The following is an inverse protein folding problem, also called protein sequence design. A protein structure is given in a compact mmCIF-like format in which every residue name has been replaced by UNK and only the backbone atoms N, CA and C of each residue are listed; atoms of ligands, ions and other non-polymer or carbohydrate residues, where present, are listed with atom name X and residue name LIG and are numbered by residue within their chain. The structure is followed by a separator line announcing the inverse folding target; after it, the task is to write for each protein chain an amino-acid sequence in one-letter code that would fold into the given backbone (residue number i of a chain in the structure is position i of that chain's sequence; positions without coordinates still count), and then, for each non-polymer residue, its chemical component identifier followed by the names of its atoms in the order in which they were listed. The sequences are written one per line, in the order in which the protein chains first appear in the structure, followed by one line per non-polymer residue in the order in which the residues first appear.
data_IF_300776659144
#
_entry.id   IF_300776659144
#
_cell.length_a   1.000
_cell.length_b   1.000
_cell.length_c   1.000
_cell.angle_alpha   90.00
_cell.angle_beta   90.00
_cell.angle_gamma   90.00
#
_symmetry.space_group_name_H-M   'P 1'
#
loop_
_entity.id
_entity.type
_entity.pdbx_description
1 polymer ?
#
# COMPACT_ATOMS: atom_id res chain seq x y z
N UNK A 1 7.25 19.08 -44.90
CA UNK A 1 6.51 19.32 -43.92
C UNK A 1 6.29 18.18 -42.81
N UNK A 2 7.01 17.54 -42.45
CA UNK A 2 6.68 16.26 -41.63
C UNK A 2 6.07 16.61 -40.36
N UNK A 3 4.71 16.10 -40.31
CA UNK A 3 4.65 16.39 -38.71
C UNK A 3 4.78 15.41 -37.83
N UNK A 4 5.96 16.05 -36.72
CA UNK A 4 6.45 15.31 -35.82
C UNK A 4 5.15 14.67 -34.71
N UNK A 5 5.10 13.81 -35.19
CA UNK A 5 3.52 12.88 -33.95
C UNK A 5 5.01 12.93 -32.76
N UNK A 6 4.80 13.58 -31.46
CA UNK A 6 5.44 13.31 -30.38
C UNK A 6 5.35 11.31 -30.38
N UNK A 7 6.01 11.24 -30.26
CA UNK A 7 6.25 9.60 -29.90
C UNK A 7 6.09 9.29 -28.46
N UNK A 8 4.97 8.79 -28.38
CA UNK A 8 4.79 9.11 -26.86
C UNK A 8 5.54 7.68 -26.14
N UNK A 9 6.88 8.42 -25.68
CA UNK A 9 7.96 8.17 -24.59
C UNK A 9 7.02 6.83 -23.91
N UNK A 10 7.65 5.50 -24.05
CA UNK A 10 7.16 4.58 -23.05
C UNK A 10 7.72 4.88 -21.64
N UNK A 11 6.63 5.06 -20.66
CA UNK A 11 7.53 5.40 -19.34
C UNK A 11 8.68 4.81 -18.80
N UNK A 12 9.18 3.82 -19.03
CA UNK A 12 10.61 3.21 -18.79
C UNK A 12 11.31 4.06 -19.67
N UNK A 13 11.52 4.13 -20.80
CA UNK A 13 12.40 5.14 -21.44
C UNK A 13 13.05 6.31 -20.93
N UNK A 14 11.57 7.51 -20.74
CA UNK A 14 11.83 8.22 -20.03
C UNK A 14 12.64 7.99 -18.81
N UNK A 15 12.49 7.55 -17.69
CA UNK A 15 12.68 7.34 -16.66
C UNK A 15 13.96 6.61 -16.68
N UNK A 16 14.50 5.81 -17.49
CA UNK A 16 16.09 5.83 -18.04
C UNK A 16 16.82 7.16 -18.47
N UNK A 17 16.11 7.58 -19.70
CA UNK A 17 16.40 9.37 -19.43
C UNK A 17 17.24 9.76 -18.56
N UNK A 18 16.62 9.90 -17.81
CA UNK A 18 16.12 10.91 -16.45
C UNK A 18 17.20 10.58 -15.64
N UNK A 19 16.94 8.82 -14.98
CA UNK A 19 18.13 8.25 -14.99
C UNK A 19 19.86 8.43 -15.03
N UNK A 20 19.89 8.34 -16.09
CA UNK A 20 20.92 8.57 -16.86
C UNK A 20 21.76 9.87 -16.60
N UNK A 21 20.76 10.98 -17.05
CA UNK A 21 21.47 12.35 -16.30
C UNK A 21 21.71 12.08 -14.99
N UNK A 22 21.00 11.90 -13.92
CA UNK A 22 21.10 11.76 -12.24
C UNK A 22 22.54 10.78 -12.34
N UNK A 23 23.00 9.66 -13.02
CA UNK A 23 23.41 8.83 -13.08
C UNK A 23 24.90 9.83 -12.76
N UNK A 24 25.33 10.75 -13.93
CA UNK A 24 26.16 11.86 -14.65
C UNK A 24 26.17 13.14 -13.63
N UNK A 25 25.21 13.13 -12.82
CA UNK A 25 25.19 14.52 -11.57
C UNK A 25 25.79 14.21 -10.45
N UNK A 26 24.76 12.75 -10.10
CA UNK A 26 25.22 12.48 -9.00
C UNK A 26 25.26 13.65 -7.75
N UNK A 27 24.30 15.07 -7.82
CA UNK A 27 24.09 15.87 -6.70
C UNK A 27 23.26 15.53 -5.51
N UNK A 28 22.55 13.96 -5.63
CA UNK A 28 21.57 13.75 -5.07
C UNK A 28 22.19 12.59 -3.89
N UNK A 29 23.08 12.19 -4.22
CA UNK A 29 23.34 10.63 -3.75
C UNK A 29 23.29 10.36 -1.90
N UNK A 30 22.93 11.41 -1.58
CA UNK A 30 22.87 11.70 0.12
C UNK A 30 21.27 11.80 0.54
N UNK A 31 20.63 11.42 -0.57
CA UNK A 31 18.87 11.94 -0.43
C UNK A 31 18.48 10.39 -0.29
N UNK A 32 18.45 9.37 -0.56
CA UNK A 32 17.99 8.31 -0.22
C UNK A 32 18.28 7.13 -1.17
N UNK A 33 17.77 6.00 -1.00
CA UNK A 33 18.76 4.65 -1.45
C UNK A 33 18.89 4.61 -2.40
N UNK A 34 17.55 5.34 -3.47
CA UNK A 34 17.30 5.54 -4.83
C UNK A 34 18.76 5.87 -5.88
N UNK A 35 19.48 6.70 -5.20
CA UNK A 35 21.19 7.27 -5.70
C UNK A 35 22.07 6.71 -5.63
N UNK A 36 22.03 6.06 -4.27
CA UNK A 36 23.54 4.88 -4.34
C UNK A 36 23.17 3.92 -5.16
N UNK A 37 22.08 3.45 -5.67
CA UNK A 37 21.59 2.42 -6.33
C UNK A 37 21.34 2.70 -7.78
N UNK A 38 21.73 4.09 -8.29
CA UNK A 38 21.59 4.64 -9.73
C UNK A 38 23.18 4.43 -9.72
N UNK A 39 24.40 4.94 -9.04
CA UNK A 39 25.38 5.60 -9.13
C UNK A 39 26.48 3.82 -9.07
N UNK A 40 25.50 2.12 -8.75
CA UNK A 40 26.57 1.54 -9.05
C UNK A 40 26.55 1.00 -10.18
N UNK A 41 25.06 1.42 -11.29
CA UNK A 41 25.02 0.66 -12.56
C UNK A 41 25.94 1.88 -13.19
N UNK A 42 26.24 1.37 -14.61
CA UNK A 42 26.76 1.94 -15.69
C UNK A 42 25.79 2.16 -16.69
N UNK A 43 25.03 0.82 -17.12
CA UNK A 43 24.20 1.07 -18.09
C UNK A 43 22.61 0.89 -17.18
N UNK A 44 21.84 1.38 -17.79
CA UNK A 44 20.24 0.71 -17.48
C UNK A 44 19.09 -0.23 -18.24
N UNK A 45 19.31 -1.67 -17.50
CA UNK A 45 18.17 -2.12 -17.99
C UNK A 45 16.53 -2.42 -17.47
N UNK A 46 15.79 -2.25 -18.56
CA UNK A 46 14.66 -2.21 -17.99
C UNK A 46 14.28 -2.87 -16.69
N UNK A 47 14.66 -4.16 -15.90
CA UNK A 47 15.00 -4.80 -14.86
C UNK A 47 15.19 -3.73 -13.72
N UNK A 48 16.39 -2.54 -14.06
CA UNK A 48 17.13 -1.86 -12.80
C UNK A 48 16.24 -0.64 -13.04
N UNK A 49 15.45 -0.03 -13.58
CA UNK A 49 14.85 0.57 -14.11
C UNK A 49 13.54 1.01 -13.15
N UNK A 50 12.52 -1.01 -13.57
CA UNK A 50 11.87 -1.42 -12.83
C UNK A 50 12.35 -1.16 -11.15
N UNK A 51 13.57 -1.76 -10.86
CA UNK A 51 14.24 -1.96 -9.41
C UNK A 51 14.43 -0.75 -8.57
N UNK A 52 14.62 0.33 -9.67
CA UNK A 52 14.93 1.91 -9.00
C UNK A 52 13.19 2.50 -8.88
N UNK A 53 12.39 2.10 -9.29
CA UNK A 53 11.05 2.08 -9.31
C UNK A 53 10.48 2.06 -7.94
N UNK A 54 10.47 0.58 -7.78
CA UNK A 54 9.59 -0.18 -6.93
C UNK A 54 10.62 0.90 -5.46
N UNK A 55 12.06 1.27 -5.59
CA UNK A 55 13.05 1.30 -4.42
C UNK A 55 12.27 2.92 -3.91
N UNK A 56 11.94 3.56 -4.91
CA UNK A 56 11.62 5.01 -4.68
C UNK A 56 10.53 5.04 -4.42
N UNK A 57 10.77 6.13 -3.12
CA UNK A 57 9.41 5.97 -1.94
C UNK A 57 8.40 7.51 -2.28
N UNK A 58 8.72 8.00 -3.94
CA UNK A 58 8.46 9.40 -3.76
C UNK A 58 8.05 10.67 -2.92
N UNK A 59 9.48 10.62 -2.06
CA UNK A 59 9.55 11.74 -1.29
C UNK A 59 9.62 13.09 -1.78
N UNK A 60 10.07 13.25 -3.19
CA UNK A 60 9.93 14.55 -3.56
C UNK A 60 11.35 15.60 -3.39
N UNK A 61 12.06 15.29 -2.26
CA UNK A 61 13.12 16.38 -2.30
C UNK A 61 14.26 16.24 -3.25
N UNK A 62 14.75 15.16 -4.25
CA UNK A 62 15.21 15.35 -5.39
C UNK A 62 14.83 16.27 -5.84
N UNK A 63 13.27 16.55 -6.58
CA UNK A 63 12.73 17.51 -7.53
C UNK A 63 12.83 18.56 -7.38
N UNK A 64 12.92 19.08 -5.60
CA UNK A 64 13.31 20.65 -5.31
C UNK A 64 14.63 20.97 -5.26
N UNK A 65 15.03 19.78 -4.77
CA UNK A 65 16.92 20.08 -5.02
C UNK A 65 17.59 19.99 -6.26
N UNK A 66 16.87 19.83 -7.38
CA UNK A 66 17.32 19.68 -8.68
C UNK A 66 17.35 20.47 -9.35
N UNK A 67 18.82 20.98 -10.21
CA UNK A 67 18.97 22.44 -10.39
C UNK A 67 18.42 21.84 -12.58
N UNK A 68 18.26 20.70 -12.74
CA UNK A 68 17.93 20.49 -14.05
C UNK A 68 15.98 19.96 -14.02
N UNK A 69 15.08 20.85 -13.20
CA UNK A 69 14.00 21.11 -13.40
C UNK A 69 13.56 21.62 -14.09
N UNK A 70 12.39 21.80 -14.48
CA UNK A 70 11.91 23.39 -15.44
C UNK A 70 11.82 24.24 -15.02
N UNK A 71 12.42 25.15 -15.54
CA UNK A 71 12.82 25.67 -17.11
C UNK A 71 13.85 24.90 -18.13
N UNK A 72 14.69 24.26 -16.98
CA UNK A 72 15.82 23.92 -18.03
C UNK A 72 15.46 22.96 -18.80
N UNK A 73 16.60 22.62 -19.92
CA UNK A 73 15.99 21.87 -21.19
C UNK A 73 15.74 20.52 -21.03
N UNK A 74 16.14 19.83 -19.90
CA UNK A 74 16.61 18.49 -19.41
C UNK A 74 15.04 18.47 -18.83
N UNK A 75 14.35 19.08 -18.15
CA UNK A 75 12.92 18.70 -18.09
C UNK A 75 12.61 17.87 -16.55
N UNK A 76 14.00 17.39 -15.80
CA UNK A 76 14.15 16.49 -14.94
C UNK A 76 12.71 16.51 -13.92
N UNK A 77 12.19 15.31 -14.15
CA UNK A 77 11.38 15.01 -13.02
C UNK A 77 10.87 13.71 -12.61
N UNK A 78 12.42 13.22 -12.44
CA UNK A 78 12.39 11.59 -11.41
C UNK A 78 11.08 11.13 -10.71
N UNK A 79 10.85 12.03 -9.59
CA UNK A 79 9.51 11.04 -9.03
C UNK A 79 8.63 10.92 -9.84
N UNK A 80 8.00 11.84 -10.49
CA UNK A 80 6.99 11.45 -11.74
C UNK A 80 7.38 9.91 -12.15
N UNK A 81 8.35 10.28 -13.47
CA UNK A 81 8.51 9.36 -14.21
C UNK A 81 8.99 7.77 -13.52
N UNK A 82 9.80 7.75 -11.99
CA UNK A 82 9.96 6.60 -11.33
C UNK A 82 8.11 6.15 -10.82
N UNK A 83 7.23 7.26 -10.80
CA UNK A 83 6.18 6.99 -10.23
C UNK A 83 5.30 5.65 -11.69
N UNK A 84 4.99 6.27 -12.38
CA UNK A 84 4.61 5.57 -13.52
C UNK A 84 4.81 4.60 -13.89
N UNK A 85 6.50 3.84 -14.35
CA UNK A 85 6.97 3.01 -14.22
C UNK A 85 6.71 2.01 -13.14
N UNK A 86 6.66 2.38 -11.65
CA UNK A 86 6.27 1.65 -10.92
C UNK A 86 4.60 1.03 -10.78
N UNK A 87 4.10 2.10 -11.34
CA UNK A 87 2.38 1.68 -11.24
C UNK A 87 2.13 0.79 -12.72
N UNK A 88 2.51 0.97 -14.00
CA UNK A 88 2.81 0.28 -15.00
C UNK A 88 3.18 -1.06 -14.66
N UNK A 89 4.65 -1.35 -13.77
CA UNK A 89 4.74 -2.38 -13.66
C UNK A 89 4.24 -3.47 -12.81
N UNK A 90 3.56 -2.88 -11.44
CA UNK A 90 2.60 -3.47 -10.74
C UNK A 90 0.92 -3.77 -11.24
N UNK A 91 0.82 -3.38 -12.39
CA UNK A 91 0.16 -3.97 -13.35
C UNK A 91 0.29 -4.57 -14.01
N UNK A 92 1.31 -4.87 -14.96
CA UNK A 92 1.90 -6.02 -15.53
C UNK A 92 1.90 -7.56 -14.70
N UNK A 93 2.46 -7.24 -13.34
CA UNK A 93 2.92 -8.39 -12.54
C UNK A 93 1.46 -8.58 -11.99
N UNK A 94 0.70 -8.21 -11.55
CA UNK A 94 -0.18 -8.67 -11.41
C UNK A 94 -1.25 -10.00 -12.38
N UNK A 95 -2.23 -10.63 -11.50
CA UNK A 95 -2.95 -11.68 -12.16
C UNK A 95 -4.32 -12.08 -11.89
N UNK A 96 -5.05 -11.44 -12.62
CA UNK A 96 -5.28 -10.86 -14.29
C UNK A 96 -4.65 -9.19 -13.96
N UNK A 97 -3.76 -9.15 -14.99
CA UNK A 97 -3.58 -7.53 -14.86
C UNK A 97 -4.51 -7.00 -15.07
N UNK A 98 -5.81 -6.86 -15.97
CA UNK A 98 -6.84 -6.03 -16.54
C UNK A 98 -7.31 -5.43 -15.06
N UNK A 99 -7.49 -6.43 -14.09
CA UNK A 99 -8.60 -6.07 -12.59
C UNK A 99 -7.45 -4.69 -12.07
N UNK A 100 -6.27 -4.98 -12.52
CA UNK A 100 -5.35 -3.90 -11.86
C UNK A 100 -5.46 -2.86 -12.06
N UNK A 101 -5.66 -2.32 -13.60
CA UNK A 101 -5.50 -0.84 -14.92
C UNK A 101 -7.20 -0.62 -14.08
N UNK A 102 -8.15 -1.29 -14.17
CA UNK A 102 -9.77 -1.44 -14.18
C UNK A 102 -9.88 -0.05 -12.54
N UNK A 103 -9.03 -1.35 -11.74
CA UNK A 103 -9.33 -0.60 -10.41
C UNK A 103 -8.48 0.83 -9.98
N UNK A 104 -7.38 0.84 -10.78
CA UNK A 104 -6.36 2.27 -10.59
C UNK A 104 -6.72 3.16 -11.21
N UNK A 105 -8.16 3.13 -12.29
CA UNK A 105 -8.50 4.48 -12.83
C UNK A 105 -9.48 4.90 -12.40
N UNK A 106 -10.48 3.65 -11.87
CA UNK A 106 -12.01 3.95 -11.02
C UNK A 106 -11.80 3.63 -9.91
N UNK A 107 -11.05 3.16 -9.03
CA UNK A 107 -10.94 2.56 -7.75
C UNK A 107 -11.49 3.12 -6.84
N UNK A 108 -12.05 4.60 -6.45
CA UNK A 108 -13.04 4.78 -5.72
C UNK A 108 -14.26 4.13 -5.79
N UNK A 109 -14.99 4.30 -6.73
CA UNK A 109 -16.22 4.12 -7.19
C UNK A 109 -15.77 2.53 -7.16
N UNK A 110 -15.10 1.49 -7.43
CA UNK A 110 -15.57 0.21 -7.75
C UNK A 110 -15.14 -0.45 -6.25
N UNK A 111 -14.38 0.49 -5.12
CA UNK A 111 -14.16 0.14 -3.48
C UNK A 111 -15.73 0.16 -3.17
N UNK A 112 -16.23 1.50 -3.16
CA UNK A 112 -17.34 1.76 -2.54
C UNK A 112 -18.42 0.61 -3.00
N UNK A 113 -18.90 0.56 -3.93
CA UNK A 113 -19.97 -0.08 -5.02
C UNK A 113 -19.31 -1.55 -4.45
N UNK A 114 -18.25 -2.42 -4.30
CA UNK A 114 -17.93 -3.62 -3.66
C UNK A 114 -17.93 -3.62 -2.02
N UNK A 115 -17.94 -2.57 -1.17
CA UNK A 115 -17.89 -2.51 0.08
C UNK A 115 -19.60 -2.39 0.29
N UNK A 116 -20.17 -1.53 -0.26
CA UNK A 116 -21.60 -1.40 -0.12
C UNK A 116 -22.50 -2.95 -0.42
N UNK A 117 -22.12 -3.17 -1.86
CA UNK A 117 -22.76 -4.31 -1.91
C UNK A 117 -22.54 -5.61 -1.23
N UNK A 118 -21.81 -5.85 -0.71
CA UNK A 118 -21.44 -6.63 0.12
C UNK A 118 -21.77 -6.67 1.51
N UNK A 119 -21.88 -5.05 2.40
CA UNK A 119 -22.72 -4.80 3.20
C UNK A 119 -24.03 -5.57 3.30
N UNK A 120 -24.44 -4.49 2.04
CA UNK A 120 -26.18 -5.04 1.79
C UNK A 120 -26.70 -6.47 1.50
N UNK A 121 -25.58 -7.28 1.07
CA UNK A 121 -25.79 -8.36 1.27
C UNK A 121 -26.15 -9.08 2.26
N UNK A 122 -25.04 -8.93 3.35
CA UNK A 122 -24.57 -9.71 4.30
C UNK A 122 -25.80 -8.89 5.37
N UNK A 123 -26.37 -7.34 5.42
CA UNK A 123 -27.69 -7.45 6.16
C UNK A 123 -28.99 -8.09 5.62
N UNK A 124 -29.10 -8.07 4.41
CA UNK A 124 -30.04 -8.50 3.46
C UNK A 124 -30.16 -9.97 4.70
N UNK A 125 -28.99 -10.95 4.47
CA UNK A 125 -28.86 -12.14 4.81
C UNK A 125 -29.08 -12.59 6.66
N UNK A 126 -29.09 -11.05 7.26
CA UNK A 126 -29.34 -11.34 8.71
C UNK A 126 -30.75 -11.15 8.77
N UNK A 127 -31.05 -10.62 7.75
CA UNK A 127 -32.71 -10.15 7.77
C UNK A 127 -33.65 -11.50 7.80
N UNK A 128 -32.71 -12.56 6.62
CA UNK A 128 -33.65 -13.44 6.30
C UNK A 128 -33.69 -14.42 7.19
N UNK A 129 -32.59 -14.22 8.13
CA UNK A 129 -32.60 -15.60 9.03
C UNK A 129 -32.74 -15.48 10.69
N UNK A 130 -33.74 -16.37 11.52
CA UNK A 130 -33.74 -16.69 13.15
C UNK A 130 -32.14 -16.20 13.42
N UNK A 131 -32.16 -15.93 14.40
CA UNK A 131 -30.77 -15.71 15.01
C UNK A 131 -30.33 -16.51 15.75
N UNK A 132 -29.83 -17.55 15.68
CA UNK A 132 -29.26 -18.60 16.19
C UNK A 132 -27.53 -18.47 16.69
N UNK A 133 -27.31 -18.47 17.58
CA UNK A 133 -25.94 -18.21 18.07
C UNK A 133 -25.59 -17.44 19.50
N UNK A 134 -24.37 -17.02 19.42
CA UNK A 134 -24.10 -15.92 20.67
C UNK A 134 -23.36 -14.51 19.96
N UNK A 135 -23.38 -13.58 20.67
CA UNK A 135 -22.96 -12.99 19.77
C UNK A 135 -22.56 -12.16 18.60
N UNK A 136 -21.78 -11.92 17.51
CA UNK A 136 -21.52 -12.01 16.25
C UNK A 136 -22.03 -13.17 15.51
N UNK A 137 -22.01 -14.60 16.22
CA UNK A 137 -22.18 -15.31 15.29
C UNK A 137 -23.63 -15.78 15.54
N UNK A 138 -24.75 -14.76 16.02
CA UNK A 138 -25.91 -14.74 15.70
C UNK A 138 -26.23 -14.55 14.44
N UNK A 139 -25.46 -13.19 14.09
CA UNK A 139 -25.76 -12.52 12.55
C UNK A 139 -25.26 -13.64 11.41
N UNK A 140 -24.00 -13.86 11.84
CA UNK A 140 -23.61 -14.90 10.60
C UNK A 140 -22.63 -15.95 11.22
N UNK A 141 -23.07 -17.33 11.12
CA UNK A 141 -22.10 -18.46 11.28
C UNK A 141 -20.87 -18.26 11.30
N UNK A 142 -20.00 -19.60 12.49
CA UNK A 142 -18.97 -19.12 12.22
C UNK A 142 -18.32 -19.77 11.28
N UNK A 143 -18.81 -20.87 10.54
CA UNK A 143 -18.95 -21.62 9.21
C UNK A 143 -19.05 -20.60 8.16
N UNK A 144 -19.93 -20.07 7.84
CA UNK A 144 -19.90 -19.29 7.01
C UNK A 144 -19.06 -18.11 6.70
N UNK A 145 -18.50 -17.75 7.83
CA UNK A 145 -17.62 -16.37 8.15
C UNK A 145 -15.89 -17.21 7.35
N UNK A 146 -15.99 -18.55 8.08
CA UNK A 146 -14.38 -19.24 7.71
C UNK A 146 -14.89 -19.45 6.08
N UNK A 147 -15.71 -19.92 5.59
CA UNK A 147 -15.85 -20.31 3.97
C UNK A 147 -15.92 -19.18 3.12
N UNK A 148 -16.07 -17.59 3.74
CA UNK A 148 -15.99 -16.83 3.00
C UNK A 148 -14.48 -15.82 3.19
N UNK A 149 -14.16 -15.57 4.27
CA UNK A 149 -13.04 -15.09 4.54
C UNK A 149 -11.86 -15.55 4.73
N UNK A 150 -11.65 -16.86 4.57
CA UNK A 150 -10.04 -17.65 5.10
C UNK A 150 -10.10 -17.65 2.74
N UNK A 151 -10.82 -18.15 2.07
CA UNK A 151 -10.80 -17.91 0.67
C UNK A 151 -10.20 -16.46 -0.01
N UNK A 152 -10.67 -15.51 0.68
CA UNK A 152 -10.82 -14.01 0.31
C UNK A 152 -9.38 -13.29 0.70
N UNK A 153 -9.29 -14.25 2.05
CA UNK A 153 -7.65 -13.81 2.32
C UNK A 153 -6.28 -14.32 2.22
N UNK A 154 -6.74 -15.54 1.28
CA UNK A 154 -5.31 -16.47 1.12
C UNK A 154 -5.22 -15.98 -0.49
N UNK A 155 -6.38 -15.42 -1.38
CA UNK A 155 -6.58 -14.88 -2.49
C UNK A 155 -5.11 -13.92 -3.13
N UNK A 156 -5.41 -13.00 -2.47
CA UNK A 156 -4.31 -11.84 -2.19
C UNK A 156 -3.10 -12.02 -2.73
N UNK A 157 -2.63 -13.22 -1.46
CA UNK A 157 -1.35 -13.51 -1.23
C UNK A 157 -0.79 -14.34 -2.02
N UNK A 158 -1.36 -15.26 -3.40
CA UNK A 158 -1.11 -16.22 -4.13
C UNK A 158 -0.82 -15.24 -5.03
N UNK A 159 -1.90 -14.35 -5.63
CA UNK A 159 -1.70 -13.13 -6.42
C UNK A 159 -0.44 -12.28 -6.87
N UNK A 160 0.00 -12.29 -4.89
CA UNK A 160 1.17 -10.87 -5.33
C UNK A 160 2.15 -12.08 -4.83
N UNK A 161 2.02 -13.35 -4.71
CA UNK A 161 3.52 -14.30 -4.54
C UNK A 161 4.09 -14.38 -6.14
N UNK A 162 2.59 -14.54 -7.25
CA UNK A 162 2.96 -14.83 -8.44
C UNK A 162 4.09 -13.36 -9.22
N UNK A 163 3.32 -11.95 -8.79
CA UNK A 163 3.78 -10.90 -8.92
C UNK A 163 5.38 -10.46 -8.72
N UNK A 164 5.48 -10.71 -7.18
CA UNK A 164 6.63 -10.76 -6.71
C UNK A 164 7.60 -12.18 -7.53
N UNK A 165 7.24 -13.01 -8.12
CA UNK A 165 8.25 -13.82 -8.56
C UNK A 165 8.75 -13.54 -10.01
N UNK A 166 7.33 -12.63 -10.66
CA UNK A 166 8.02 -11.92 -11.56
C UNK A 166 8.60 -10.75 -11.39
N UNK A 167 8.59 -10.07 -10.44
CA UNK A 167 9.19 -9.02 -10.74
C UNK A 167 10.63 -9.00 -10.02
N UNK A 168 10.78 -10.10 -8.87
CA UNK A 168 12.32 -11.02 -8.81
C UNK A 168 12.96 -11.25 -9.99
N UNK A 169 12.55 -12.27 -10.98
CA UNK A 169 13.34 -12.27 -11.79
C UNK A 169 13.56 -11.29 -12.88
N UNK A 170 12.57 -10.12 -13.23
CA UNK A 170 12.90 -9.24 -14.16
C UNK A 170 13.98 -8.00 -13.18
N UNK A 171 13.71 -8.04 -12.21
CA UNK A 171 15.25 -7.05 -10.93
C UNK A 171 16.21 -8.23 -11.10
N UNK A 172 16.23 -9.13 -11.50
CA UNK A 172 17.84 -9.91 -12.05
C UNK A 172 18.20 -10.36 -10.04
N UNK A 173 16.79 -10.51 -9.25
CA UNK A 173 17.21 -11.20 -8.09
C UNK A 173 17.64 -12.58 -8.15
N UNK A 174 18.55 -12.76 -7.07
CA UNK A 174 19.35 -13.89 -6.46
C UNK A 174 18.59 -14.56 -5.42
N UNK A 175 19.56 -15.41 -4.90
CA UNK A 175 19.34 -16.28 -3.53
C UNK A 175 19.46 -15.23 -2.26
N UNK A 176 18.49 -15.31 -1.58
CA UNK A 176 18.12 -14.34 -0.18
C UNK A 176 18.77 -14.85 0.92
N UNK A 177 19.52 -14.11 1.71
CA UNK A 177 19.98 -14.24 2.64
C UNK A 177 19.64 -13.37 4.24
N UNK A 178 19.46 -14.26 5.51
CA UNK A 178 19.01 -13.29 6.49
C UNK A 178 19.42 -12.13 6.79
N UNK A 179 20.64 -11.95 6.43
CA UNK A 179 21.39 -10.66 6.55
C UNK A 179 20.49 -9.65 5.67
N UNK A 180 20.28 -10.22 3.83
CA UNK A 180 19.70 -9.25 3.28
C UNK A 180 17.79 -8.76 3.78
N UNK A 181 17.27 -9.49 4.57
CA UNK A 181 16.44 -10.00 4.99
C UNK A 181 16.04 -8.73 6.58
N UNK A 182 17.26 -9.32 7.33
CA UNK A 182 17.35 -7.86 8.38
C UNK A 182 17.56 -6.55 8.07
N UNK A 183 18.38 -6.23 7.13
CA UNK A 183 18.38 -4.95 6.29
C UNK A 183 17.47 -4.42 5.79
N UNK A 184 16.84 -5.16 4.76
CA UNK A 184 15.13 -4.52 3.82
C UNK A 184 14.17 -4.90 5.29
N UNK A 185 14.01 -5.10 6.46
CA UNK A 185 12.79 -5.36 7.35
C UNK A 185 13.60 -3.86 8.51
N UNK A 186 14.75 -3.89 8.65
CA UNK A 186 14.91 -2.63 9.44
C UNK A 186 14.87 -1.27 8.50
N UNK A 187 14.72 -1.00 7.54
CA UNK A 187 14.78 0.29 6.69
C UNK A 187 13.11 -0.18 6.55
N UNK A 188 12.37 -1.00 6.48
CA UNK A 188 11.36 -0.74 6.24
C UNK A 188 10.30 -0.37 7.98
N UNK A 189 10.80 -1.05 8.80
CA UNK A 189 10.44 -0.81 9.93
C UNK A 189 10.76 0.95 10.10
N UNK A 190 11.64 1.34 10.02
CA UNK A 190 11.96 2.90 10.23
C UNK A 190 11.37 3.60 8.94
N UNK A 191 11.01 2.97 7.96
CA UNK A 191 10.68 3.96 6.89
C UNK A 191 11.74 4.94 6.17
N UNK A 192 13.18 4.14 6.42
CA UNK A 192 14.24 5.08 6.51
C UNK A 192 13.96 6.26 4.60
N UNK A 193 13.55 5.69 3.91
CA UNK A 193 13.15 6.42 2.70
C UNK A 193 12.53 7.63 2.50
N UNK A 194 11.63 7.66 3.43
CA UNK A 194 10.49 8.51 4.04
C UNK A 194 11.40 9.63 4.80
N UNK A 195 12.31 9.36 5.59
CA UNK A 195 13.13 10.58 6.36
C UNK A 195 14.03 11.97 5.60
N UNK A 196 14.31 11.78 4.30
CA UNK A 196 14.15 12.76 3.38
C UNK A 196 16.22 12.37 3.38
N UNK A 197 16.79 13.41 2.84
CA UNK A 197 18.16 13.49 2.42
C UNK A 197 19.19 13.75 3.66
N UNK A 198 18.18 14.72 4.44
CA UNK A 198 19.56 15.39 5.40
C UNK A 198 18.17 14.43 7.01
N UNK A 199 17.36 14.05 6.68
CA UNK A 199 16.58 13.62 7.67
C UNK A 199 15.59 14.64 8.00
N UNK A 200 15.40 15.35 7.04
CA UNK A 200 14.43 16.68 7.02
C UNK A 200 12.82 16.23 6.83
N UNK A 201 12.72 15.08 6.09
CA UNK A 201 11.58 13.93 5.85
C UNK A 201 11.05 14.65 4.16
N UNK A 202 10.13 14.40 3.81
CA UNK A 202 9.53 14.46 2.38
C UNK A 202 9.27 16.20 1.99
N UNK A 203 8.88 16.50 0.66
CA UNK A 203 8.22 17.77 0.06
C UNK A 203 7.29 17.28 -0.45
N UNK A 204 6.72 16.76 0.09
CA UNK A 204 5.32 15.59 -0.16
C UNK A 204 4.04 17.15 -0.47
N UNK A 205 3.97 17.98 0.00
CA UNK A 205 2.92 19.41 -0.14
C UNK A 205 3.67 20.18 -1.56
N UNK A 206 2.78 20.87 -2.13
CA UNK A 206 3.08 21.60 -3.28
C UNK A 206 4.49 22.78 -2.98
N UNK A 207 4.62 22.66 -1.35
CA UNK A 207 6.01 23.89 -1.36
C UNK A 207 6.87 23.26 -0.86
N UNK A 208 8.18 23.64 -1.51
CA UNK A 208 9.75 23.28 -1.23
C UNK A 208 9.50 23.34 0.27
N UNK A 209 8.72 22.63 0.91
CA UNK A 209 8.94 22.24 2.27
C UNK A 209 9.13 21.00 3.10
N UNK A 210 10.31 20.85 3.91
CA UNK A 210 10.38 19.21 4.33
C UNK A 210 9.65 19.11 5.45
N UNK A 211 9.04 17.96 5.80
CA UNK A 211 8.27 17.66 6.72
C UNK A 211 8.03 16.26 6.72
N UNK A 212 7.78 15.56 8.31
CA UNK A 212 7.97 14.68 8.82
C UNK A 212 6.30 13.74 8.59
N UNK A 213 5.48 14.86 8.44
CA UNK A 213 3.63 14.12 8.59
C UNK A 213 3.31 13.12 7.72
N UNK A 214 4.03 12.90 6.40
CA UNK A 214 3.93 11.50 5.77
C UNK A 214 4.68 10.49 6.59
N UNK A 215 5.73 10.65 7.09
CA UNK A 215 6.47 9.19 7.12
C UNK A 215 5.75 9.05 8.98
N UNK A 216 4.93 10.29 9.64
CA UNK A 216 4.36 9.80 11.04
C UNK A 216 3.23 9.32 10.28
N UNK A 217 2.43 9.64 9.46
CA UNK A 217 0.89 8.79 9.35
C UNK A 217 1.27 7.97 8.23
N UNK A 218 2.21 7.63 7.70
CA UNK A 218 2.66 6.02 7.00
C UNK A 218 3.11 4.60 8.60
N UNK A 219 3.38 5.40 9.43
CA UNK A 219 3.82 4.76 10.30
C UNK A 219 2.49 4.05 11.38
N UNK A 220 1.85 5.27 11.28
CA UNK A 220 0.37 4.76 12.11
C UNK A 220 -0.56 3.88 11.32
N UNK A 221 -0.68 4.33 10.01
CA UNK A 221 -1.09 3.47 9.31
C UNK A 221 -0.60 2.05 8.98
N UNK A 222 0.78 1.96 8.93
CA UNK A 222 1.15 0.51 9.17
C UNK A 222 1.37 -0.21 10.50
N UNK A 223 1.83 0.54 11.52
CA UNK A 223 1.64 -0.51 12.79
C UNK A 223 -0.31 -0.98 13.37
N UNK A 224 -0.70 0.22 12.87
CA UNK A 224 -1.96 0.03 12.87
C UNK A 224 -2.80 -1.14 12.29
N UNK A 225 -2.56 -1.09 11.25
CA UNK A 225 -2.63 -2.65 10.22
C UNK A 225 -2.21 -3.88 10.71
N UNK A 226 -0.73 -3.79 11.18
CA UNK A 226 0.04 -4.74 11.89
C UNK A 226 -0.75 -5.20 13.36
N UNK A 227 -1.14 -4.09 14.25
CA UNK A 227 -2.16 -4.63 15.18
C UNK A 227 -3.48 -4.58 15.17
N UNK A 228 -3.94 -4.38 14.03
CA UNK A 228 -5.15 -5.19 14.00
C UNK A 228 -5.04 -6.72 12.93
N UNK A 229 -4.67 -6.48 12.46
CA UNK A 229 -3.83 -8.26 11.93
C UNK A 229 -3.82 -9.03 13.33
N UNK A 230 -2.41 -8.81 13.94
CA UNK A 230 -2.09 -8.99 15.09
C UNK A 230 -3.27 -9.78 16.26
N UNK A 231 -4.62 -8.65 16.35
CA UNK A 231 -5.67 -8.87 16.83
C UNK A 231 -6.47 -9.88 16.41
N UNK A 232 -6.41 -10.15 14.84
CA UNK A 232 -7.41 -11.13 14.54
C UNK A 232 -6.72 -12.34 14.64
N UNK A 233 -5.35 -12.51 14.37
CA UNK A 233 -4.85 -13.09 14.38
C UNK A 233 -4.73 -14.34 15.90
N UNK A 234 -5.24 -13.45 16.88
CA UNK A 234 -4.84 -13.83 18.37
C UNK A 234 -6.16 -14.38 18.51
N UNK A 235 -7.49 -13.67 18.39
CA UNK A 235 -8.37 -14.27 18.70
C UNK A 235 -8.40 -15.47 17.42
N UNK A 236 -8.39 -15.72 16.17
CA UNK A 236 -8.47 -16.78 15.88
C UNK A 236 -7.23 -17.96 16.61
N UNK A 237 -6.10 -17.70 17.48
CA UNK A 237 -5.67 -18.64 18.05
C UNK A 237 -5.99 -19.00 19.39
N UNK A 238 -6.86 -18.06 20.33
CA UNK A 238 -7.78 -18.11 21.23
C UNK A 238 -9.40 -19.15 20.66
N UNK A 239 -9.58 -18.91 20.03
CA UNK A 239 -10.62 -19.83 19.39
C UNK A 239 -10.60 -21.40 19.76
N UNK A 240 -9.27 -21.57 18.24
CA UNK A 240 -9.05 -22.85 17.75
C UNK A 240 -7.90 -23.78 18.59
N UNK A 241 -6.92 -22.59 19.53
CA UNK A 241 -5.86 -23.67 20.13
C UNK A 241 -6.53 -23.55 21.83
N UNK A 242 -7.02 -23.11 21.98
CA UNK A 242 -7.42 -22.70 23.63
C UNK A 242 -9.14 -22.57 24.24
N UNK A 243 -10.18 -23.11 22.71
CA UNK A 243 -11.44 -23.30 22.98
C UNK A 243 -12.54 -22.32 23.59
N UNK A 244 -11.35 -20.98 23.60
CA UNK A 244 -12.10 -19.48 24.41
C UNK A 244 -12.67 -18.82 22.70
N UNK A 245 -13.93 -18.97 22.57
CA UNK A 245 -14.62 -18.12 21.36
C UNK A 245 -14.79 -16.95 21.93
N UNK A 246 -15.12 -15.94 20.93
CA UNK A 246 -15.87 -14.50 21.12
C UNK A 246 -16.94 -14.96 21.69
N UNK A 247 -17.72 -13.44 22.35
CA UNK A 247 -16.74 -12.52 22.88
C UNK A 247 -16.37 -12.38 23.68
N UNK A 248 -14.43 -11.18 22.91
CA UNK A 248 -13.46 -11.03 24.45
C UNK A 248 -13.80 -9.84 25.13
N UNK A 249 -13.28 -10.06 26.23
CA UNK A 249 -13.82 -8.90 27.25
C UNK A 249 -12.33 -7.45 26.95
N UNK A 250 -12.39 -6.55 27.58
CA UNK A 250 -11.57 -5.89 27.32
C UNK A 250 -10.27 -5.72 27.24
N UNK A 251 -9.58 -6.44 28.70
CA UNK A 251 -8.28 -6.78 28.65
C UNK A 251 -8.26 -8.39 28.10
N UNK A 252 -9.09 -8.38 27.00
CA UNK A 252 -8.27 -9.98 26.36
C UNK A 252 -7.15 -9.23 25.28
N UNK A 253 -6.21 -10.01 24.67
CA UNK A 253 -5.12 -9.72 23.80
C UNK A 253 -5.82 -9.42 22.81
N UNK A 254 -7.12 -9.92 21.85
CA UNK A 254 -7.43 -9.15 20.86
C UNK A 254 -7.83 -8.00 20.54
N UNK A 255 -8.44 -7.45 22.16
CA UNK A 255 -8.82 -6.07 22.30
C UNK A 255 -8.09 -5.42 22.60
N UNK A 256 -6.91 -5.44 23.83
CA UNK A 256 -5.68 -4.72 23.60
C UNK A 256 -4.95 -4.12 22.08
N UNK A 257 -4.69 -5.42 21.27
CA UNK A 257 -4.40 -5.02 20.06
C UNK A 257 -5.24 -4.40 19.23
N UNK A 258 -6.29 -5.07 18.73
CA UNK A 258 -7.51 -4.14 17.66
C UNK A 258 -7.76 -2.27 17.99
N UNK A 259 -7.87 -2.18 19.44
CA UNK A 259 -8.52 -1.03 19.84
C UNK A 259 -7.39 0.01 19.33
N UNK A 260 -6.12 -0.13 20.24
CA UNK A 260 -5.21 1.19 19.55
C UNK A 260 -4.77 0.78 17.76
N UNK A 261 -4.39 -0.37 17.39
CA UNK A 261 -4.60 -0.63 16.02
C UNK A 261 -5.34 0.00 15.01
N UNK A 262 -7.06 -0.16 15.76
CA UNK A 262 -8.17 1.04 14.70
C UNK A 262 -7.91 2.29 14.68
N UNK A 263 -7.34 2.85 15.86
CA UNK A 263 -7.48 4.22 16.53
C UNK A 263 -6.21 4.58 15.17
N UNK A 264 -5.08 4.02 15.69
CA UNK A 264 -3.77 4.48 14.28
C UNK A 264 -4.03 4.31 12.96
N UNK A 265 -4.78 3.11 13.30
CA UNK A 265 -5.31 2.89 11.36
C UNK A 265 -6.07 4.10 10.65
N UNK A 266 -6.93 4.28 11.18
CA UNK A 266 -8.20 5.52 11.21
C UNK A 266 -7.33 7.03 10.81
N UNK A 267 -6.65 7.22 12.03
CA UNK A 267 -6.29 8.58 11.60
C UNK A 267 -5.14 8.49 11.09
N UNK A 268 -4.12 7.67 10.83
CA UNK A 268 -3.10 7.70 10.13
C UNK A 268 -3.59 7.44 8.53
N UNK A 269 -4.71 6.86 8.20
CA UNK A 269 -5.24 6.92 6.77
C UNK A 269 -5.87 7.99 6.59
N UNK A 270 -6.97 9.09 7.47
CA UNK A 270 -7.21 10.21 7.59
C UNK A 270 -6.01 10.95 6.76
N UNK A 271 -5.03 11.27 7.61
CA UNK A 271 -3.73 11.99 7.24
C UNK A 271 -2.98 11.88 6.15
N UNK A 272 -2.75 10.49 5.73
CA UNK A 272 -2.50 10.32 4.21
C UNK A 272 -3.21 10.59 3.63
N UNK A 273 -4.68 10.44 3.65
CA UNK A 273 -5.84 10.97 2.32
C UNK A 273 -5.36 12.73 2.02
N UNK A 274 -5.42 13.26 3.60
CA UNK A 274 -5.38 14.52 3.65
C UNK A 274 -4.16 15.49 3.08
N UNK A 275 -3.11 14.81 3.16
CA UNK A 275 -1.93 14.70 2.75
C UNK A 275 -1.74 14.44 1.05
N UNK A 276 -2.10 13.60 0.73
CA UNK A 276 -2.46 13.03 -0.54
C UNK A 276 -2.95 14.27 -1.84
N UNK A 277 -4.63 14.88 -0.75
CA UNK A 277 -5.63 15.84 -1.55
C UNK A 277 -4.53 16.75 -1.83
N UNK A 278 -3.37 17.42 -0.72
CA UNK A 278 -2.71 18.68 -0.79
C UNK A 278 -1.39 18.55 -1.91
N UNK A 279 -1.06 17.21 -1.84
CA UNK A 279 0.09 16.87 -3.04
C UNK A 279 0.24 17.19 -4.38
N UNK A 280 1.08 17.80 -4.86
CA UNK A 280 1.38 18.20 -6.42
C UNK A 280 1.17 16.67 -6.91
N UNK A 281 -0.11 16.53 -7.75
CA UNK A 281 -0.20 15.77 -8.52
C UNK A 281 0.58 15.35 -9.98
N UNK A 282 1.80 17.07 -10.38
CA UNK A 282 2.51 16.53 -11.37
C UNK A 282 3.81 16.12 -11.02
N UNK A 283 4.02 15.55 -9.94
CA UNK A 283 5.36 14.94 -9.18
C UNK A 283 4.88 13.80 -8.65
N UNK A 284 4.25 12.79 -9.27
CA UNK A 284 3.67 11.81 -9.38
C UNK A 284 2.55 10.94 -10.29
N UNK A 285 1.70 9.94 -10.05
CA UNK A 285 1.38 9.11 -11.36
C UNK A 285 -0.20 9.58 -11.31
N UNK A 286 -0.36 10.40 -12.09
CA UNK A 286 -2.23 11.28 -11.91
C UNK A 286 -3.25 10.25 -12.22
N UNK A 287 -2.55 9.44 -13.35
CA UNK A 287 -3.59 8.52 -13.78
C UNK A 287 -4.63 7.57 -12.91
N UNK A 288 -3.64 7.11 -11.77
CA UNK A 288 -4.05 6.00 -10.63
C UNK A 288 -4.53 7.28 -9.18
N UNK A 289 -4.90 8.44 -9.05
CA UNK A 289 -4.90 8.87 -8.04
C UNK A 289 -6.38 8.33 -7.16
N UNK A 290 -7.32 7.46 -8.37
CA UNK A 290 -8.68 7.01 -7.94
C UNK A 290 -8.33 5.83 -7.03
N UNK A 291 -7.43 4.64 -7.76
CA UNK A 291 -6.99 3.76 -6.77
C UNK A 291 -5.96 4.09 -5.83
N UNK A 292 -5.18 5.05 -5.66
CA UNK A 292 -4.44 4.71 -4.67
C UNK A 292 -5.20 5.42 -3.19
N UNK A 293 -6.39 6.58 -3.75
CA UNK A 293 -7.29 7.01 -2.84
C UNK A 293 -8.17 5.76 -2.13
N UNK A 294 -8.61 4.97 -3.16
CA UNK A 294 -9.50 3.97 -2.76
C UNK A 294 -8.81 2.96 -1.99
N UNK A 295 -8.30 2.59 -1.88
CA UNK A 295 -7.16 1.54 -1.11
C UNK A 295 -6.58 2.69 0.27
N UNK A 296 -6.69 3.92 0.46
CA UNK A 296 -6.39 4.62 1.68
C UNK A 296 -7.88 4.49 2.78
N UNK A 297 -9.07 5.05 1.44
CA UNK A 297 -9.92 4.88 1.87
C UNK A 297 -10.69 3.63 2.73
N UNK A 298 -10.71 2.55 1.64
CA UNK A 298 -10.78 1.15 2.20
C UNK A 298 -10.09 0.89 4.35
N UNK A 299 -8.88 0.80 3.88
CA UNK A 299 -7.80 1.11 5.15
C UNK A 299 -8.49 1.94 6.07
N UNK A 300 -8.60 3.04 6.06
CA UNK A 300 -9.42 4.00 7.18
C UNK A 300 -10.76 3.78 7.60
N UNK A 301 -11.84 3.12 6.65
CA UNK A 301 -13.22 2.43 7.03
C UNK A 301 -13.38 1.16 7.53
N UNK A 302 -12.06 0.12 7.45
CA UNK A 302 -11.69 -1.27 8.25
C UNK A 302 -11.52 -0.83 9.42
N UNK A 303 -10.66 0.24 9.86
CA UNK A 303 -10.41 0.85 11.05
C UNK A 303 -11.61 1.53 11.65
N UNK A 304 -12.19 2.20 11.30
CA UNK A 304 -13.40 3.35 11.97
C UNK A 304 -14.87 2.57 11.99
N UNK A 305 -14.66 1.45 11.18
CA UNK A 305 -15.77 0.67 11.07
C UNK A 305 -15.88 -0.06 12.16
N UNK A 306 -14.54 -0.90 12.36
CA UNK A 306 -14.27 -1.63 13.35
C UNK A 306 -14.39 -1.47 14.85
N UNK A 307 -13.80 -0.01 14.94
CA UNK A 307 -14.49 0.73 16.12
C UNK A 307 -15.68 1.26 16.72
N UNK A 308 -16.51 1.36 15.77
CA UNK A 308 -17.88 1.78 15.59
C UNK A 308 -18.69 0.64 15.60
N UNK A 309 -18.09 -0.76 15.24
CA UNK A 309 -19.21 -1.51 15.72
C UNK A 309 -18.64 -2.02 17.29
N UNK A 310 -17.34 -2.22 17.62
CA UNK A 310 -17.10 -2.15 19.27
C UNK A 310 -17.69 -1.12 20.23
N UNK A 311 -17.87 -0.04 19.52
CA UNK A 311 -18.60 0.81 20.49
C UNK A 311 -20.03 0.59 20.68
N UNK A 312 -20.57 0.25 19.40
CA UNK A 312 -22.14 -0.47 19.44
C UNK A 312 -22.31 -1.86 19.98
N UNK A 313 -21.30 -2.36 20.98
CA UNK A 313 -21.67 -3.58 21.36
C UNK A 313 -23.24 -2.89 22.36
N UNK A 314 -23.92 -4.44 22.38
CA UNK A 314 -25.03 -4.51 23.08
C UNK A 314 -26.09 -3.32 22.54
N UNK A 315 -26.03 -2.50 21.45
CA UNK A 315 -27.16 -2.01 21.12
C UNK A 315 -27.86 -2.62 19.95
N UNK A 316 -28.79 -1.87 18.93
CA UNK A 316 -29.66 -2.48 17.68
C UNK A 316 -28.64 -1.96 16.88
N UNK A 317 -27.54 -1.38 17.01
CA UNK A 317 -26.79 -0.69 16.00
C UNK A 317 -25.63 -2.17 15.32
N UNK A 318 -25.56 -3.19 16.62
CA UNK A 318 -24.24 -4.14 15.81
C UNK A 318 -24.92 -4.63 14.50
N UNK A 319 -26.50 -5.16 14.51
CA UNK A 319 -26.35 -5.76 12.66
C UNK A 319 -25.71 -5.12 11.48
N UNK A 320 -26.35 -3.91 11.20
CA UNK A 320 -26.09 -2.92 10.54
C UNK A 320 -24.24 -2.82 10.05
N UNK A 321 -23.67 -2.23 11.38
CA UNK A 321 -22.14 -2.42 11.96
C UNK A 321 -21.31 -3.27 11.40
N UNK A 322 -21.91 -4.41 11.71
CA UNK A 322 -20.59 -5.91 11.65
C UNK A 322 -21.07 -6.15 10.19
N UNK A 323 -22.47 -6.30 9.37
CA UNK A 323 -22.51 -5.99 7.98
C UNK A 323 -21.70 -5.03 7.66
N UNK A 324 -21.21 -3.90 7.55
CA UNK A 324 -20.47 -2.93 7.07
C UNK A 324 -18.92 -2.90 7.20
N UNK A 325 -18.62 -3.37 8.44
CA UNK A 325 -17.22 -3.46 8.40
C UNK A 325 -17.10 -4.75 7.59
N UNK A 326 -17.87 -5.66 7.83
CA UNK A 326 -17.96 -7.77 7.00
C UNK A 326 -17.45 -6.98 5.53
N UNK A 327 -18.27 -6.35 5.26
CA UNK A 327 -18.41 -5.48 3.61
C UNK A 327 -17.14 -5.04 3.29
N UNK A 328 -16.78 -4.18 3.93
CA UNK A 328 -15.04 -3.34 4.18
C UNK A 328 -13.92 -4.12 4.15
N UNK A 329 -13.91 -5.26 5.13
CA UNK A 329 -12.81 -6.01 4.93
C UNK A 329 -12.77 -7.06 3.55
N UNK A 330 -14.12 -7.26 3.44
CA UNK A 330 -13.82 -7.90 2.51
C UNK A 330 -13.68 -7.47 0.91
N UNK A 331 -14.01 -6.62 0.54
CA UNK A 331 -13.60 -5.55 0.00
C UNK A 331 -12.28 -5.01 -0.28
N UNK A 332 -11.56 -4.97 1.05
CA UNK A 332 -10.21 -4.63 0.96
C UNK A 332 -9.61 -5.82 0.53
N UNK A 333 -9.73 -7.23 0.96
CA UNK A 333 -9.18 -8.43 0.76
C UNK A 333 -9.32 -9.04 -0.82
N UNK A 334 -10.17 -8.42 -1.66
CA UNK A 334 -10.72 -8.74 -2.75
C UNK A 334 -9.65 -7.70 -3.64
N UNK A 335 -9.32 -6.40 -3.30
CA UNK A 335 -8.69 -5.24 -3.91
C UNK A 335 -7.31 -5.34 -4.39
N UNK A 336 -7.33 -5.71 -2.90
CA UNK A 336 -5.71 -5.97 -2.42
C UNK A 336 -4.55 -6.06 -3.26
N UNK A 337 -4.74 -7.27 -4.40
CA UNK A 337 -3.81 -7.59 -4.91
C UNK A 337 -3.54 -6.54 -6.35
N UNK A 338 -4.31 -5.71 -6.37
CA UNK A 338 -5.22 -4.59 -7.22
C UNK A 338 -4.80 -3.20 -7.14
N UNK A 339 -4.86 -2.88 -5.66
CA UNK A 339 -4.48 -1.83 -5.18
C UNK A 339 -3.36 -1.31 -4.75
N UNK A 340 -3.11 0.00 -4.22
CA UNK A 340 -1.99 0.57 -3.14
C UNK A 340 -1.43 -0.41 -2.35
N UNK A 341 -2.17 -1.40 -1.98
CA UNK A 341 -1.65 -2.15 -1.00
C UNK A 341 -0.15 -3.14 -1.15
N UNK A 342 -0.20 -3.45 -2.25
CA UNK A 342 0.78 -4.44 -3.44
C UNK A 342 2.35 -3.59 -2.90
N UNK A 343 2.20 -2.21 -2.64
CA UNK A 343 3.70 -1.21 -2.23
C UNK A 343 4.65 -2.19 -1.38
N UNK A 344 3.62 -2.35 -0.82
CA UNK A 344 4.62 -2.78 0.70
C UNK A 344 5.58 -4.09 0.25
N UNK A 345 4.87 -5.21 -0.71
CA UNK A 345 5.59 -6.18 -1.06
C UNK A 345 6.60 -6.01 -2.14
N UNK A 346 6.05 -5.23 -2.79
CA UNK A 346 7.21 -4.72 -4.06
C UNK A 346 8.40 -3.66 -3.54
N UNK A 347 8.09 -3.08 -2.43
CA UNK A 347 9.34 -2.02 -2.17
C UNK A 347 10.31 -3.23 -1.22
N UNK A 348 9.46 -4.04 -0.30
CA UNK A 348 10.25 -4.62 0.43
C UNK A 348 11.36 -5.22 -0.14
N UNK A 349 10.25 -6.37 -1.58
CA UNK A 349 11.39 -6.91 -1.92
C UNK A 349 12.88 -6.35 -3.32
N UNK A 350 12.05 -4.86 -3.55
CA UNK A 350 13.37 -3.87 -4.07
C UNK A 350 13.90 -3.73 -2.54
N UNK A 351 13.67 -3.44 -1.47
CA UNK A 351 14.60 -3.04 -0.40
C UNK A 351 15.87 -4.68 0.02
N UNK A 352 15.37 -5.76 -0.50
CA UNK A 352 16.00 -6.98 -0.34
C UNK A 352 17.04 -7.10 -1.09
N UNK A 353 16.71 -6.69 -2.38
CA UNK A 353 17.61 -6.61 -3.76
C UNK A 353 18.86 -5.54 -3.80
N UNK A 354 17.95 -4.30 -3.16
CA UNK A 354 19.10 -3.10 -2.85
C UNK A 354 20.10 -3.60 -1.78
N UNK A 355 20.01 -4.73 -0.61
CA UNK A 355 20.48 -5.31 0.13
C UNK A 355 21.92 -6.63 -0.70
N UNK A 356 21.38 -6.94 -1.37
CA UNK A 356 22.13 -8.11 -2.48
C UNK A 356 23.19 -7.16 -3.33
N UNK A 357 22.64 -6.07 -3.92
CA UNK A 357 23.12 -5.29 -4.54
C UNK A 357 24.63 -4.39 -3.24
N UNK A 358 24.29 -4.07 -2.59
CA UNK A 358 25.63 -3.37 -1.39
C UNK A 358 26.39 -4.51 -0.95
N UNK A 359 26.29 -5.59 -1.31
CA UNK A 359 27.12 -6.66 -0.82
C UNK A 359 26.65 -7.06 0.80
#
# INVERSE_FOLDING_TARGET
MSLDIPQIQDATSEARRQIEICNACRYCEGYCSVFPAITRERAFGDGDITQLANLCHNCRGCYYACQYTEPHEFALNLPAALAEVRVESWARFAWPGRFARVFQQNGVALALALALSIAALFWALTALRPESGQGFYAFLSHAAMVAIFVPAFVFPFAVIAIGLKRYWREAGGTAITMAHLKSAFGDAARMKNLSGGAADGCNFEKTDRYSHARRHAHHAVMYGFLLCLASTSSGTVLHYVFDMPAPYGLFSLPKLLGIPGGFLLTIGAASLAWLKIKADPSLGAPSVWGGEMAFVFLLGATGATGLALYAATGTALVSPLLALHLGTVLAFFLTTPYSKMVHGFYRLAALVRDAQLRG
#
